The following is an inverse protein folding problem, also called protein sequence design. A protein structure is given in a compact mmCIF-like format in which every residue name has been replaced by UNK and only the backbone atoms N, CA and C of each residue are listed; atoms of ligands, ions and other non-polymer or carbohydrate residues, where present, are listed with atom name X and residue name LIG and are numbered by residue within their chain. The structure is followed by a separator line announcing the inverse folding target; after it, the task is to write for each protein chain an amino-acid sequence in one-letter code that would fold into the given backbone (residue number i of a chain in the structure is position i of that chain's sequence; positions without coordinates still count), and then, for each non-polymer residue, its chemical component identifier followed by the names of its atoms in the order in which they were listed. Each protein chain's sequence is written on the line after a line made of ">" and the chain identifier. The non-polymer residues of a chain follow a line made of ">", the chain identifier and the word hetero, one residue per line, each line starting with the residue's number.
data_IF_181764056796
#
_entry.id   IF_181764056796
#
_cell.length_a   1.000
_cell.length_b   1.000
_cell.length_c   1.000
_cell.angle_alpha   90.00
_cell.angle_beta   90.00
_cell.angle_gamma   90.00
#
_symmetry.space_group_name_H-M   'P 1'
#
loop_
_entity.id
_entity.type
_entity.pdbx_description
1 polymer ?
#
# COMPACT_ATOMS: atom_id res chain seq x y z
N UNK A 1 40.46 46.72 -1.82
CA UNK A 1 40.19 45.97 -2.82
C UNK A 1 41.05 44.84 -2.66
N UNK A 2 40.88 43.94 -2.38
CA UNK A 2 39.90 43.06 -3.06
C UNK A 2 39.29 41.92 -2.00
N UNK A 3 37.73 42.29 -1.46
CA UNK A 3 37.21 41.20 -0.90
C UNK A 3 36.94 40.05 -2.20
N UNK A 4 36.69 39.00 -1.96
CA UNK A 4 36.00 38.01 -2.39
C UNK A 4 36.48 36.54 -1.64
N UNK A 5 35.55 36.23 -0.53
CA UNK A 5 34.55 34.55 -0.93
C UNK A 5 35.23 33.73 -0.67
N UNK A 6 35.07 32.94 0.35
CA UNK A 6 34.93 31.99 0.94
C UNK A 6 34.04 31.66 1.60
N UNK A 7 32.72 32.23 2.02
CA UNK A 7 31.81 31.64 3.11
C UNK A 7 31.08 30.37 2.70
N UNK A 8 31.10 29.86 2.75
CA UNK A 8 30.53 28.27 2.40
C UNK A 8 30.97 26.83 3.09
N UNK A 9 31.31 27.03 4.11
CA UNK A 9 30.81 26.72 5.66
C UNK A 9 29.57 26.64 6.33
N UNK A 10 28.77 26.24 5.19
CA UNK A 10 26.97 26.19 5.87
C UNK A 10 26.95 24.46 5.99
N UNK A 11 27.27 24.07 7.27
CA UNK A 11 27.33 22.92 8.17
C UNK A 11 26.01 22.19 7.86
N UNK A 12 26.65 21.24 6.70
CA UNK A 12 25.51 19.97 6.71
C UNK A 12 25.86 19.06 8.01
N UNK A 13 25.57 19.67 9.36
CA UNK A 13 25.57 19.09 10.30
C UNK A 13 25.18 18.44 10.16
N UNK A 14 25.17 17.23 10.85
CA UNK A 14 24.65 16.13 10.96
C UNK A 14 23.42 16.12 11.43
N UNK A 15 22.42 15.81 10.77
CA UNK A 15 21.04 15.21 11.06
C UNK A 15 21.07 13.86 11.16
N UNK A 16 22.08 13.64 12.48
CA UNK A 16 22.28 12.80 13.11
C UNK A 16 20.21 12.58 13.19
N UNK A 17 19.93 11.38 12.87
CA UNK A 17 18.72 11.21 13.52
C UNK A 17 18.35 10.69 14.72
N UNK A 18 17.85 12.20 15.11
CA UNK A 18 17.00 12.31 16.37
C UNK A 18 16.40 11.10 16.71
N UNK A 19 16.74 9.92 17.03
CA UNK A 19 15.78 8.71 17.08
C UNK A 19 14.07 8.71 17.27
N UNK A 20 13.55 9.13 15.96
CA UNK A 20 12.59 8.91 15.88
C UNK A 20 12.83 7.60 15.28
N UNK A 21 11.68 6.46 16.35
CA UNK A 21 11.37 5.26 16.14
C UNK A 21 10.76 5.28 14.94
N UNK A 22 11.24 4.61 13.97
CA UNK A 22 10.43 4.50 12.68
C UNK A 22 9.80 3.42 13.03
N UNK A 23 8.37 3.30 12.81
CA UNK A 23 7.61 2.03 13.41
C UNK A 23 7.29 1.40 11.95
N UNK A 24 7.17 -0.32 12.41
CA UNK A 24 7.32 -1.63 11.45
C UNK A 24 5.74 -1.66 11.53
N UNK A 25 5.17 -2.15 9.86
CA UNK A 25 4.04 -3.00 9.97
C UNK A 25 4.37 -4.10 8.84
N UNK A 26 3.69 -5.15 8.55
CA UNK A 26 3.67 -6.17 7.76
C UNK A 26 2.96 -6.48 6.85
N UNK A 27 3.05 -6.70 5.24
CA UNK A 27 2.00 -7.52 4.88
C UNK A 27 2.67 -8.66 3.86
N UNK A 28 2.26 -9.38 3.33
CA UNK A 28 2.04 -10.55 2.67
C UNK A 28 1.54 -10.58 1.29
N UNK A 29 2.71 -10.94 0.43
CA UNK A 29 2.37 -10.98 -1.18
C UNK A 29 2.94 -12.86 -1.69
N UNK A 30 2.43 -12.62 -1.53
CA UNK A 30 2.58 -14.16 -2.76
C UNK A 30 3.09 -14.76 -2.10
N UNK A 31 2.67 -15.26 -0.44
CA UNK A 31 2.88 -16.06 0.54
C UNK A 31 4.10 -15.40 0.79
N UNK A 32 5.32 -14.18 0.58
CA UNK A 32 5.87 -13.88 1.26
C UNK A 32 6.14 -12.53 2.02
N UNK A 33 6.26 -12.41 3.53
CA UNK A 33 6.07 -11.05 3.94
C UNK A 33 7.31 -10.44 3.98
N UNK A 34 6.66 -9.17 3.75
CA UNK A 34 7.51 -7.96 4.06
C UNK A 34 7.00 -7.06 4.86
N UNK A 35 8.47 -6.42 5.40
CA UNK A 35 8.15 -5.02 6.77
C UNK A 35 8.48 -3.82 5.53
N UNK A 36 7.57 -3.19 6.18
CA UNK A 36 7.54 -1.53 5.95
C UNK A 36 7.57 -0.79 7.10
N UNK A 37 8.98 0.18 6.90
CA UNK A 37 9.18 1.14 7.89
C UNK A 37 9.03 2.09 7.24
N UNK A 38 8.03 2.41 8.85
CA UNK A 38 7.47 4.25 8.80
C UNK A 38 7.53 5.21 9.63
N UNK A 39 7.61 6.70 8.99
CA UNK A 39 7.62 7.62 10.37
C UNK A 39 5.89 8.69 10.04
N UNK A 40 4.89 8.35 10.96
CA UNK A 40 3.90 8.70 10.80
C UNK A 40 4.00 10.16 12.15
N UNK A 41 3.70 11.37 11.49
CA UNK A 41 3.85 12.46 12.22
C UNK A 41 2.31 13.34 11.97
N UNK A 42 1.47 13.53 13.14
CA UNK A 42 -0.13 14.02 12.91
C UNK A 42 -0.77 13.16 12.54
N UNK A 43 -0.42 11.70 12.20
CA UNK A 43 -1.57 10.88 11.81
C UNK A 43 -1.34 9.55 12.77
N UNK A 44 -2.11 8.75 12.29
CA UNK A 44 -1.79 7.44 12.79
C UNK A 44 -2.20 6.07 11.63
N UNK A 45 -1.06 5.41 11.55
CA UNK A 45 -1.17 4.75 10.54
C UNK A 45 -2.30 3.42 11.22
N UNK A 46 -3.21 2.86 11.05
CA UNK A 46 -4.26 1.89 11.12
C UNK A 46 -4.14 0.54 10.88
N UNK A 47 -3.09 0.13 9.30
CA UNK A 47 -2.51 -1.19 8.88
C UNK A 47 -2.23 -0.97 7.43
N UNK A 48 -1.38 -1.78 6.97
CA UNK A 48 -1.61 -2.17 5.20
C UNK A 48 -2.05 -2.96 4.42
N UNK A 49 -2.45 -2.59 3.27
CA UNK A 49 -2.59 -3.50 2.70
C UNK A 49 -2.12 -3.74 1.27
N UNK A 50 -1.88 -4.60 0.47
CA UNK A 50 -1.76 -4.57 -0.84
C UNK A 50 -2.61 -4.87 -2.27
N UNK A 51 -2.31 -4.53 -3.06
CA UNK A 51 -2.83 -5.31 -4.54
C UNK A 51 -2.22 -5.12 -5.48
N UNK A 52 -2.23 -6.19 -6.43
CA UNK A 52 -1.26 -7.17 -7.44
C UNK A 52 -1.19 -6.47 -8.66
N UNK A 53 -2.67 -6.07 -9.19
CA UNK A 53 -2.90 -5.35 -10.73
C UNK A 53 -3.56 -4.11 -10.63
N UNK A 54 -2.50 -2.91 -10.77
CA UNK A 54 -1.74 -2.89 -10.30
C UNK A 54 -0.90 -3.16 -9.13
N UNK A 55 0.58 -3.37 -8.98
CA UNK A 55 1.29 -3.76 -7.91
C UNK A 55 1.30 -2.43 -7.15
N UNK A 56 0.85 -2.44 -5.58
CA UNK A 56 -0.04 -1.04 -4.75
C UNK A 56 0.27 -1.98 -3.65
N UNK A 57 1.07 -0.68 -2.49
CA UNK A 57 0.31 -0.66 -0.85
C UNK A 57 -0.18 0.10 -0.95
N UNK A 58 -1.49 -0.51 -0.22
CA UNK A 58 -2.12 0.40 0.46
C UNK A 58 -1.55 0.92 1.75
N UNK A 59 -2.09 2.16 2.57
CA UNK A 59 -1.80 2.89 3.88
C UNK A 59 -3.15 3.10 4.12
N UNK A 60 -3.70 2.66 4.95
CA UNK A 60 -4.82 2.91 6.07
C UNK A 60 -4.57 3.80 7.13
N UNK A 61 -5.44 4.98 7.33
CA UNK A 61 -4.65 5.94 8.18
C UNK A 61 -5.74 7.11 8.91
N UNK A 62 -5.65 7.47 10.06
CA UNK A 62 -6.70 7.90 10.76
C UNK A 62 -5.81 9.48 10.59
N UNK A 63 -6.50 10.60 10.61
CA UNK A 63 -6.05 11.87 10.56
C UNK A 63 -6.32 13.19 11.62
N UNK A 64 -5.75 13.86 12.09
CA UNK A 64 -5.82 14.99 12.98
C UNK A 64 -6.03 16.46 12.03
N UNK A 65 -6.52 17.67 12.53
CA UNK A 65 -7.61 18.17 12.48
C UNK A 65 -6.46 19.26 11.60
N UNK A 66 -4.68 18.94 11.70
CA UNK A 66 -3.37 19.98 11.12
C UNK A 66 -3.49 18.96 10.16
N UNK A 67 -2.42 19.40 8.90
CA UNK A 67 -1.22 18.34 8.30
C UNK A 67 -0.78 17.43 9.14
N UNK A 68 -0.59 15.74 8.54
CA UNK A 68 0.57 15.19 8.57
C UNK A 68 1.87 14.78 7.76
N UNK A 69 2.70 14.36 7.94
CA UNK A 69 3.69 13.77 7.26
C UNK A 69 3.87 12.10 7.72
N UNK A 70 4.30 11.61 6.57
CA UNK A 70 4.17 10.25 6.28
C UNK A 70 5.49 10.38 5.64
N UNK A 71 6.29 9.30 6.22
CA UNK A 71 7.71 9.04 5.54
C UNK A 71 7.35 7.31 5.56
N UNK A 72 7.98 6.62 4.18
CA UNK A 72 7.50 5.52 4.28
C UNK A 72 9.23 5.03 3.54
N UNK A 73 9.86 3.98 4.16
CA UNK A 73 11.17 3.28 3.62
C UNK A 73 10.59 2.12 2.62
N UNK A 74 10.61 2.02 1.56
CA UNK A 74 10.25 0.78 1.00
C UNK A 74 11.38 0.10 0.48
N UNK A 75 11.95 -1.21 0.92
CA UNK A 75 12.62 -2.03 0.09
C UNK A 75 12.55 -2.45 -1.68
N UNK A 76 13.22 -2.15 -1.98
CA UNK A 76 13.36 -2.13 -3.34
C UNK A 76 12.85 -3.99 -3.94
N UNK A 77 13.08 -4.87 -2.93
CA UNK A 77 12.51 -6.29 -2.84
C UNK A 77 11.15 -6.42 -2.69
N UNK A 78 10.41 -5.46 -2.30
CA UNK A 78 9.67 -5.18 -1.68
C UNK A 78 8.28 -4.71 -2.77
N UNK A 79 8.69 -3.57 -3.38
CA UNK A 79 8.26 -2.72 -4.23
C UNK A 79 8.78 -1.83 -4.71
N UNK A 80 8.93 -1.57 -6.00
CA UNK A 80 9.61 -0.64 -7.14
C UNK A 80 9.18 -0.39 -8.34
N UNK A 81 9.39 0.68 -8.99
CA UNK A 81 8.80 1.55 -9.75
C UNK A 81 10.29 1.73 -11.16
N UNK A 82 9.91 0.95 -11.67
CA UNK A 82 10.85 0.81 -12.95
C UNK A 82 10.77 0.92 -14.69
N UNK A 83 11.25 1.41 -15.16
CA UNK A 83 10.81 1.99 -16.53
C UNK A 83 11.23 0.34 -17.58
N UNK A 84 11.00 -0.07 -18.68
CA UNK A 84 11.16 -1.43 -19.24
C UNK A 84 12.74 -1.19 -19.46
N UNK A 85 13.34 -0.34 -19.69
CA UNK A 85 14.49 -0.56 -19.85
C UNK A 85 15.70 -0.67 -18.19
N UNK A 86 14.71 -0.83 -17.30
CA UNK A 86 15.17 -1.29 -15.83
C UNK A 86 15.65 0.10 -14.90
N UNK A 87 15.65 1.52 -15.46
CA UNK A 87 15.85 2.75 -14.89
C UNK A 87 14.84 2.73 -13.90
N UNK A 88 15.36 3.69 -12.94
CA UNK A 88 13.67 4.00 -12.14
C UNK A 88 12.99 4.86 -12.25
N UNK A 89 11.71 4.56 -12.66
CA UNK A 89 11.07 5.15 -12.37
C UNK A 89 10.23 5.68 -11.23
N UNK A 90 9.74 7.19 -11.00
CA UNK A 90 8.68 7.83 -9.85
C UNK A 90 7.47 7.06 -9.54
N UNK A 91 7.21 6.22 -8.78
CA UNK A 91 6.32 5.83 -7.83
C UNK A 91 4.56 6.74 -8.64
N UNK A 92 3.71 6.01 -8.46
CA UNK A 92 2.22 6.74 -8.17
C UNK A 92 1.61 7.27 -6.77
N UNK A 93 1.93 8.23 -6.48
CA UNK A 93 1.23 8.22 -5.35
C UNK A 93 -0.59 8.73 -5.32
N UNK A 94 -1.33 8.20 -4.76
CA UNK A 94 -2.63 8.78 -4.34
C UNK A 94 -2.92 8.88 -3.04
N UNK A 95 -3.57 10.00 -2.84
CA UNK A 95 -4.47 10.29 -1.18
C UNK A 95 -6.19 10.23 -1.91
N UNK A 96 -6.47 9.60 -1.13
CA UNK A 96 -7.89 8.70 -1.16
C UNK A 96 -8.25 8.94 -2.67
N UNK A 97 -7.40 7.62 -3.48
CA UNK A 97 -7.48 8.06 -4.55
C UNK A 97 -7.35 9.00 -5.44
N UNK A 98 -6.85 10.02 -5.33
CA UNK A 98 -6.47 11.15 -6.42
C UNK A 98 -4.84 11.91 -5.82
N UNK A 99 -4.03 12.02 -7.30
CA UNK A 99 -2.78 12.39 -7.54
C UNK A 99 -2.28 13.25 -6.23
N UNK A 100 -1.14 13.57 -6.20
CA UNK A 100 -0.09 14.21 -5.25
C UNK A 100 0.95 14.09 -5.49
N UNK A 101 1.94 15.26 -5.09
CA UNK A 101 3.40 15.08 -5.50
C UNK A 101 3.98 15.02 -3.56
N UNK A 102 4.83 14.36 -3.89
CA UNK A 102 5.64 13.69 -2.94
C UNK A 102 7.02 14.39 -3.24
N UNK A 103 8.20 13.93 -2.01
CA UNK A 103 9.68 13.79 -2.37
C UNK A 103 10.06 12.36 -2.21
N UNK A 104 10.89 11.97 -3.12
CA UNK A 104 11.95 11.09 -2.95
C UNK A 104 13.06 11.04 -3.08
N UNK A 105 13.31 9.90 -2.38
CA UNK A 105 14.94 9.56 -2.64
C UNK A 105 15.03 8.18 -2.65
N UNK A 106 16.66 7.60 -3.50
CA UNK A 106 16.48 6.37 -3.61
C UNK A 106 17.57 6.11 -2.97
N UNK A 107 18.43 4.40 -2.94
CA UNK A 107 19.74 3.76 -2.47
C UNK A 107 19.16 2.83 -3.95
N UNK A 108 20.62 1.80 -3.58
CA UNK A 108 20.44 0.22 -4.27
C UNK A 108 19.82 -0.47 -3.49
N UNK A 109 19.36 -0.32 -2.70
CA UNK A 109 18.37 -1.14 -1.64
C UNK A 109 17.03 -1.20 -1.44
N UNK A 110 16.42 0.95 -1.35
CA UNK A 110 15.52 1.51 -0.97
C UNK A 110 15.30 2.64 -1.82
N UNK A 111 13.42 2.66 -1.82
CA UNK A 111 12.76 3.87 -2.18
C UNK A 111 12.22 4.26 -0.40
N UNK A 112 13.01 5.85 -0.77
CA UNK A 112 12.21 6.54 0.34
C UNK A 112 11.35 7.54 0.34
N UNK A 113 9.98 7.89 0.32
CA UNK A 113 9.35 8.59 0.06
C UNK A 113 8.63 9.42 1.42
N UNK A 114 8.59 10.60 1.06
CA UNK A 114 7.99 11.97 2.07
C UNK A 114 6.88 12.15 1.31
N UNK A 115 5.39 12.21 2.31
CA UNK A 115 4.19 12.58 1.48
C UNK A 115 3.69 13.71 2.48
N UNK A 116 2.98 14.46 2.32
CA UNK A 116 2.62 15.52 2.88
C UNK A 116 0.68 14.82 3.08
N UNK A 117 0.35 15.00 4.15
CA UNK A 117 -1.16 14.16 4.78
C UNK A 117 -2.23 15.05 4.76
N UNK A 118 -3.05 15.37 4.08
CA UNK A 118 -4.28 16.64 4.31
C UNK A 118 -4.98 16.25 5.29
N UNK A 119 -5.68 16.91 6.51
CA UNK A 119 -6.08 16.61 7.16
C UNK A 119 -7.60 15.74 6.93
N UNK A 120 -8.33 14.53 7.30
CA UNK A 120 -9.37 14.01 7.14
C UNK A 120 -9.27 13.13 6.05
N UNK A 121 -7.61 12.55 5.79
CA UNK A 121 -7.45 11.35 5.08
C UNK A 121 -7.42 10.24 5.47
N UNK A 122 -7.86 9.29 5.03
CA UNK A 122 -8.26 7.73 4.90
C UNK A 122 -7.14 6.88 4.33
N UNK A 123 -6.29 6.97 3.01
CA UNK A 123 -5.93 6.18 2.81
C UNK A 123 -4.88 6.99 1.87
N UNK A 124 -3.54 6.44 1.53
CA UNK A 124 -2.44 6.39 0.74
C UNK A 124 -2.43 5.46 -0.11
N UNK A 125 -2.33 5.12 -1.47
CA UNK A 125 -1.84 4.19 -1.90
C UNK A 125 -0.72 4.63 -3.17
N UNK A 126 0.61 3.79 -2.78
CA UNK A 126 1.85 3.90 -3.76
C UNK A 126 1.73 2.69 -4.92
N UNK A 127 1.77 3.27 -5.78
CA UNK A 127 1.55 2.33 -6.93
C UNK A 127 3.12 2.02 -7.45
N UNK A 128 3.87 0.49 -8.15
CA UNK A 128 4.87 0.73 -8.70
C UNK A 128 4.54 -0.44 -10.15
N UNK A 129 5.31 -0.82 -10.16
CA UNK A 129 5.38 -1.62 -11.45
C UNK A 129 5.78 -3.32 -11.14
N UNK A 130 6.05 -3.50 -9.84
CA UNK A 130 6.66 -5.03 -9.87
C UNK A 130 6.94 -4.82 -8.17
N UNK A 131 6.01 -6.26 -7.52
CA UNK A 131 6.82 -6.40 -6.25
C UNK A 131 8.14 -7.03 -5.65
N UNK A 132 9.17 -6.75 -6.15
CA UNK A 132 10.30 -7.10 -5.98
C UNK A 132 10.02 -8.40 -6.35
N UNK A 133 9.32 -9.51 -7.32
CA UNK A 133 9.61 -10.65 -7.37
C UNK A 133 9.49 -10.22 -8.84
N UNK A 134 11.18 -10.84 -9.03
CA UNK A 134 10.94 -11.23 -10.85
C UNK A 134 10.21 -12.58 -11.14
N UNK A 135 9.91 -12.17 -12.22
CA UNK A 135 8.77 -12.96 -12.50
C UNK A 135 9.07 -13.94 -12.96
N UNK A 136 8.55 -15.00 -11.77
CA UNK A 136 8.68 -16.85 -11.10
C UNK A 136 8.57 -16.85 -12.78
N UNK A 137 9.66 -17.27 -13.38
CA UNK A 137 9.54 -17.68 -15.20
C UNK A 137 7.65 -18.35 -14.89
N UNK A 138 6.94 -18.33 -15.15
CA UNK A 138 6.56 -18.95 -16.04
C UNK A 138 7.13 -19.20 -17.41
N UNK A 139 8.10 -20.04 -17.16
CA UNK A 139 8.00 -21.15 -18.97
C UNK A 139 7.01 -21.40 -18.66
N UNK A 140 5.38 -20.93 -18.88
CA UNK A 140 4.86 -21.02 -20.48
C UNK A 140 5.70 -21.35 -21.19
N UNK A 141 6.44 -22.50 -20.92
CA UNK A 141 6.97 -23.45 -22.66
C UNK A 141 5.39 -22.81 -23.01
N UNK A 142 5.08 -22.23 -24.05
CA UNK A 142 3.95 -22.36 -25.30
C UNK A 142 4.49 -24.08 -25.77
N UNK A 143 3.43 -24.69 -25.92
CA UNK A 143 3.58 -26.22 -26.47
C UNK A 143 4.25 -26.17 -27.38
N UNK A 144 5.18 -26.66 -27.58
CA UNK A 144 6.77 -26.36 -28.60
C UNK A 144 5.88 -27.09 -29.64
N UNK A 145 4.73 -26.49 -31.18
CA UNK A 145 4.64 -27.17 -31.83
C UNK A 145 5.22 -28.29 -32.29
N UNK A 146 4.85 -29.95 -32.34
CA UNK A 146 6.15 -30.57 -33.03
C UNK A 146 6.39 -29.40 -34.41
N UNK A 147 7.59 -29.80 -34.76
CA UNK A 147 8.15 -29.67 -35.85
C UNK A 147 8.07 -31.19 -36.62
N UNK A 148 6.95 -31.02 -37.38
CA UNK A 148 6.72 -32.07 -38.13
C UNK A 148 7.65 -31.90 -39.74
N UNK A 149 8.54 -32.48 -40.30
CA UNK A 149 9.58 -32.78 -41.10
C UNK A 149 9.10 -32.40 -42.16
N UNK A 150 10.45 -31.40 -42.91
CA UNK A 150 10.52 -31.21 -44.12
C UNK A 150 11.24 -32.62 -44.95
N UNK A 151 10.14 -33.22 -45.82
CA UNK A 151 10.22 -33.06 -47.53
C UNK A 151 9.30 -33.75 -48.17
N UNK A 152 8.92 -33.11 -48.93
CA UNK A 152 8.88 -33.95 -50.12
C UNK A 152 7.64 -32.31 -51.24
N UNK A 153 8.72 -31.94 -52.29
CA UNK A 153 8.18 -30.96 -53.20
C UNK A 153 7.28 -31.49 -54.77
N UNK A 154 6.20 -31.06 -54.27
CA UNK A 154 5.27 -31.54 -56.06
C UNK A 154 3.99 -30.73 -56.02
N UNK A 155 4.04 -29.50 -56.61
CA UNK A 155 2.87 -28.98 -57.76
C UNK A 155 1.34 -28.77 -56.86
N UNK A 156 1.31 -27.19 -56.83
CA UNK A 156 0.24 -26.64 -56.56
C UNK A 156 -0.96 -26.23 -58.00
N UNK A 157 -1.68 -26.64 -58.17
CA UNK A 157 -3.20 -26.34 -58.61
C UNK A 157 -3.70 -24.95 -57.77
N UNK A 158 -3.64 -24.04 -58.22
CA UNK A 158 -4.35 -22.84 -57.51
C UNK A 158 -5.72 -23.17 -57.63
N UNK A 159 -6.54 -22.81 -56.59
CA UNK A 159 -8.17 -23.24 -56.02
C UNK A 159 -8.01 -21.42 -55.27
N UNK A 160 -9.85 -21.09 -55.53
CA UNK A 160 -9.85 -19.94 -55.38
C UNK A 160 -10.40 -19.76 -54.07
N UNK A 161 -10.37 -18.21 -53.45
CA UNK A 161 -10.57 -18.15 -52.17
C UNK A 161 -11.99 -17.65 -51.20
N UNK A 162 -11.75 -18.66 -50.55
CA UNK A 162 -13.14 -19.34 -49.57
C UNK A 162 -13.14 -18.01 -48.79
N UNK A 163 -14.63 -16.80 -48.93
CA UNK A 163 -14.74 -15.91 -48.16
C UNK A 163 -15.19 -16.57 -46.37
N UNK A 164 -14.70 -15.54 -45.61
CA UNK A 164 -14.57 -16.10 -44.75
C UNK A 164 -16.24 -15.80 -43.78
N UNK A 165 -16.87 -16.18 -43.32
CA UNK A 165 -18.34 -16.39 -42.77
C UNK A 165 -17.93 -15.95 -41.46
N UNK A 166 -18.71 -14.96 -40.40
CA UNK A 166 -18.55 -14.73 -39.38
C UNK A 166 -18.94 -15.79 -38.20
N UNK A 167 -18.27 -16.73 -37.46
CA UNK A 167 -18.89 -17.24 -36.87
C UNK A 167 -19.64 -16.32 -35.37
N UNK A 168 -20.97 -16.61 -35.37
CA UNK A 168 -21.90 -16.13 -34.11
C UNK A 168 -21.65 -17.12 -33.60
N UNK A 169 -20.81 -16.77 -32.55
CA UNK A 169 -21.10 -17.15 -31.04
C UNK A 169 -21.93 -16.46 -30.12
N UNK A 170 -23.21 -16.83 -29.16
CA UNK A 170 -24.00 -16.83 -28.42
C UNK A 170 -22.85 -16.54 -26.93
N UNK A 171 -23.57 -15.74 -26.47
CA UNK A 171 -22.81 -15.44 -25.01
C UNK A 171 -23.47 -16.69 -24.03
N UNK A 172 -22.82 -16.32 -22.71
CA UNK A 172 -22.68 -17.24 -21.52
C UNK A 172 -24.39 -17.45 -21.32
N UNK A 173 -25.05 -18.17 -21.20
CA UNK A 173 -26.18 -19.21 -20.85
C UNK A 173 -27.15 -19.48 -22.07
N UNK A 174 -26.67 -19.62 -23.19
CA UNK A 174 -27.26 -19.26 -24.64
C UNK A 174 -26.95 -20.45 -25.67
N UNK A 175 -27.82 -21.00 -26.59
CA UNK A 175 -27.32 -21.88 -27.40
C UNK A 175 -27.76 -21.80 -28.92
N UNK A 176 -27.37 -22.15 -29.61
CA UNK A 176 -27.33 -21.17 -31.14
C UNK A 176 -28.75 -22.30 -31.41
N UNK A 177 -29.91 -22.19 -31.78
CA UNK A 177 -30.46 -23.09 -32.33
C UNK A 177 -31.36 -22.61 -33.93
N UNK A 178 -31.22 -23.26 -34.53
CA UNK A 178 -31.58 -22.69 -35.99
C UNK A 178 -31.50 -20.75 -36.50
N UNK A 179 -30.15 -20.67 -35.97
CA UNK A 179 -30.27 -19.48 -36.37
C UNK A 179 -30.36 -18.50 -35.33
N UNK A 180 -30.81 -18.68 -33.86
CA UNK A 180 -31.34 -17.81 -33.18
C UNK A 180 -30.44 -18.13 -31.53
N UNK A 181 -29.94 -17.43 -31.13
CA UNK A 181 -29.83 -18.00 -29.08
C UNK A 181 -31.01 -17.68 -28.80
N UNK A 182 -31.51 -19.12 -27.89
CA UNK A 182 -32.09 -19.29 -27.08
C UNK A 182 -31.77 -19.98 -25.58
N UNK A 183 -32.81 -19.24 -24.47
CA UNK A 183 -31.70 -19.41 -23.27
C UNK A 183 -32.14 -21.32 -22.86
N UNK A 184 -31.50 -21.68 -22.29
CA UNK A 184 -31.32 -22.80 -21.94
C UNK A 184 -32.80 -23.21 -20.68
N UNK A 185 -34.34 -23.70 -21.49
CA UNK A 185 -35.31 -24.30 -20.48
C UNK A 185 -34.60 -25.55 -20.12
N UNK A 186 -34.38 -25.71 -18.98
CA UNK A 186 -34.30 -27.24 -17.94
C UNK A 186 -35.54 -27.57 -17.90
N UNK A 187 -36.08 -28.50 -18.96
CA UNK A 187 -37.46 -29.37 -18.80
C UNK A 187 -37.37 -29.69 -17.59
N UNK A 188 -38.40 -29.81 -17.01
CA UNK A 188 -38.20 -31.06 -15.49
C UNK A 188 -38.91 -31.50 -15.95
N UNK A 189 -37.57 -33.12 -15.32
CA UNK A 189 -38.11 -34.54 -15.52
C UNK A 189 -39.40 -35.01 -14.94
N UNK A 190 -40.47 -35.62 -15.84
CA UNK A 190 -41.42 -36.73 -15.17
C UNK A 190 -41.13 -37.35 -14.09
N UNK A 191 -42.24 -37.35 -13.12
CA UNK A 191 -42.11 -38.04 -11.97
C UNK A 191 -41.73 -40.18 -12.31
N UNK A 192 -41.29 -40.74 -11.33
CA UNK A 192 -41.33 -41.69 -10.89
C UNK A 192 -40.51 -42.20 -9.60
N UNK A 193 -41.43 -42.21 -8.26
CA UNK A 193 -40.65 -42.61 -7.20
C UNK A 193 -40.79 -43.71 -7.05
N UNK A 194 -39.54 -44.67 -6.17
CA UNK A 194 -39.57 -44.22 -4.56
C UNK A 194 -38.44 -44.18 -4.27
N UNK A 195 -38.71 -43.36 -3.12
CA UNK A 195 -37.72 -43.77 -1.59
C UNK A 195 -36.29 -43.83 -1.68
N UNK A 196 -35.35 -42.68 -1.82
CA UNK A 196 -34.31 -42.49 -0.61
C UNK A 196 -34.05 -41.13 -0.13
N UNK A 197 -34.09 -41.12 0.96
CA UNK A 197 -33.39 -39.71 1.27
C UNK A 197 -32.10 -39.28 1.39
N UNK A 198 -31.94 -37.64 0.47
CA UNK A 198 -30.70 -37.12 0.44
C UNK A 198 -30.28 -36.57 1.66
N UNK A 199 -28.73 -37.24 2.03
CA UNK A 199 -28.28 -36.06 3.46
C UNK A 199 -28.71 -34.90 3.01
N UNK A 200 -28.45 -34.00 4.08
CA UNK A 200 -29.08 -32.55 4.72
C UNK A 200 -27.91 -32.09 3.76
N UNK A 201 -28.02 -31.41 2.61
CA UNK A 201 -26.55 -30.37 2.32
C UNK A 201 -26.53 -29.53 3.71
N UNK A 202 -25.28 -29.30 4.00
CA UNK A 202 -24.45 -28.47 5.58
C UNK A 202 -24.83 -27.22 4.18
N UNK A 203 -26.50 -26.02 5.30
CA UNK A 203 -26.16 -25.24 4.34
C UNK A 203 -25.15 -23.62 4.83
N UNK A 204 -24.17 -23.92 4.76
CA UNK A 204 -22.81 -22.99 4.86
C UNK A 204 -23.32 -21.49 4.65
N UNK A 205 -23.71 -21.08 5.83
CA UNK A 205 -23.68 -19.46 6.15
C UNK A 205 -22.50 -18.26 5.56
N UNK A 206 -22.83 -17.25 5.35
CA UNK A 206 -22.21 -16.39 4.60
C UNK A 206 -21.25 -15.92 5.91
N UNK A 207 -20.14 -15.26 5.50
CA UNK A 207 -19.35 -14.25 6.69
C UNK A 207 -20.32 -13.54 7.31
N UNK A 208 -19.76 -13.68 8.35
CA UNK A 208 -20.76 -12.61 9.56
C UNK A 208 -22.35 -13.30 9.61
N UNK A 209 -22.71 -14.39 9.73
CA UNK A 209 -23.70 -15.18 9.82
C UNK A 209 -23.74 -16.65 10.59
N UNK A 210 -24.38 -17.23 11.53
CA UNK A 210 -24.89 -18.31 12.09
C UNK A 210 -25.60 -19.47 11.83
N UNK A 211 -25.62 -20.63 11.33
CA UNK A 211 -26.69 -21.08 11.25
C UNK A 211 -27.65 -21.76 12.35
N UNK A 212 -29.06 -21.02 12.77
CA UNK A 212 -29.74 -21.39 13.89
C UNK A 212 -31.03 -21.81 13.45
N UNK A 213 -31.56 -23.16 13.55
CA UNK A 213 -32.43 -23.61 13.55
C UNK A 213 -33.00 -24.19 12.01
N UNK A 214 -31.89 -24.23 11.20
CA UNK A 214 -31.79 -24.01 9.49
C UNK A 214 -31.89 -23.05 9.01
N UNK A 215 -32.03 -21.38 9.45
CA UNK A 215 -31.68 -20.07 8.95
C UNK A 215 -30.21 -19.68 9.41
N UNK A 216 -29.94 -18.77 8.36
CA UNK A 216 -28.26 -18.03 8.64
C UNK A 216 -29.06 -16.79 9.31
N UNK A 217 -28.35 -16.91 10.85
CA UNK A 217 -28.82 -15.56 11.54
C UNK A 217 -27.62 -14.75 11.56
N UNK A 218 -27.76 -13.44 11.84
CA UNK A 218 -26.17 -12.46 12.05
C UNK A 218 -25.74 -13.05 13.57
N UNK A 219 -24.85 -13.47 13.43
CA UNK A 219 -23.41 -13.86 14.23
C UNK A 219 -23.64 -12.13 15.74
N UNK A 220 -24.18 -12.32 16.74
CA UNK A 220 -24.29 -11.55 17.81
C UNK A 220 -23.05 -11.08 18.57
N UNK A 221 -22.10 -11.07 17.40
CA UNK A 221 -20.12 -10.80 17.85
C UNK A 221 -19.92 -9.53 16.48
N UNK A 222 -19.89 -8.00 17.73
CA UNK A 222 -19.61 -7.54 16.58
C UNK A 222 -18.35 -7.48 16.59
N UNK A 223 -17.60 -6.83 15.68
CA UNK A 223 -15.87 -6.96 15.18
C UNK A 223 -15.22 -6.28 16.33
N UNK A 224 -14.33 -6.47 16.36
CA UNK A 224 -13.38 -5.29 16.94
C UNK A 224 -13.20 -3.90 16.89
N UNK A 225 -13.76 -3.48 18.12
CA UNK A 225 -13.79 -1.93 18.25
C UNK A 225 -15.68 -1.44 18.48
N UNK A 226 -16.61 -2.42 18.21
CA UNK A 226 -17.96 -2.21 18.16
C UNK A 226 -18.28 -3.08 19.38
N UNK A 227 -19.80 -2.83 19.90
CA UNK A 227 -20.36 -3.38 21.19
C UNK A 227 -21.95 -3.18 20.69
N UNK A 228 -22.26 -4.09 20.82
CA UNK A 228 -23.61 -4.61 20.29
C UNK A 228 -24.98 -3.81 21.34
N UNK A 229 -25.60 -2.73 20.99
CA UNK A 229 -26.55 -2.25 21.56
C UNK A 229 -27.78 -1.92 20.73
N UNK A 230 -28.53 -3.05 21.19
CA UNK A 230 -29.72 -2.95 20.89
C UNK A 230 -30.08 -3.70 19.55
N UNK A 231 -29.76 -4.50 19.25
CA UNK A 231 -29.15 -5.49 18.20
C UNK A 231 -28.22 -4.68 16.63
N UNK A 232 -27.88 -3.72 17.45
CA UNK A 232 -26.85 -2.80 16.15
C UNK A 232 -25.65 -2.85 16.83
N UNK A 233 -24.97 -3.20 15.92
CA UNK A 233 -23.20 -2.76 16.61
C UNK A 233 -22.96 -1.23 16.58
N UNK A 234 -22.65 -0.34 17.55
CA UNK A 234 -21.98 0.80 17.69
C UNK A 234 -20.87 1.27 18.33
N UNK A 235 -20.32 1.88 17.77
CA UNK A 235 -18.39 2.42 18.17
C UNK A 235 -18.44 2.14 19.81
N UNK A 236 -17.41 1.47 20.81
CA UNK A 236 -17.38 1.59 22.01
C UNK A 236 -17.12 2.92 22.60
N UNK A 237 -17.49 3.73 22.82
CA UNK A 237 -17.03 5.24 23.03
C UNK A 237 -16.60 4.91 24.60
N UNK A 238 -16.67 4.06 25.30
CA UNK A 238 -15.58 3.36 26.27
C UNK A 238 -14.57 3.10 26.27
N UNK A 239 -14.17 3.04 25.41
CA UNK A 239 -12.22 3.15 25.11
C UNK A 239 -11.89 4.88 24.88
N UNK A 240 -12.36 6.06 25.16
CA UNK A 240 -12.17 7.43 25.50
C UNK A 240 -12.40 7.70 26.25
N UNK A 241 -11.41 7.32 27.51
CA UNK A 241 -11.08 8.14 28.61
C UNK A 241 -9.37 8.54 28.44
N UNK A 242 -9.13 9.49 28.17
CA UNK A 242 -7.83 10.22 27.90
C UNK A 242 -7.18 9.80 28.70
N UNK A 243 -5.89 8.60 29.35
CA UNK A 243 -4.54 8.94 29.92
C UNK A 243 -4.18 10.10 30.01
N UNK A 244 -4.66 10.71 30.99
CA UNK A 244 -3.34 11.70 31.34
C UNK A 244 -1.92 11.57 31.82
N UNK A 245 -1.42 11.49 30.75
CA UNK A 245 0.11 11.31 30.41
C UNK A 245 0.29 13.01 31.19
N UNK A 246 0.70 12.84 32.34
CA UNK A 246 1.46 13.72 33.39
C UNK A 246 2.88 13.36 32.95
N UNK A 247 3.94 14.25 31.87
CA UNK A 247 5.05 14.33 31.61
C UNK A 247 6.00 14.66 30.77
N UNK A 248 5.65 15.48 29.39
CA UNK A 248 6.70 15.84 28.21
C UNK A 248 7.01 17.59 28.58
N UNK A 249 6.40 18.20 29.02
CA UNK A 249 6.69 19.69 29.36
C UNK A 249 8.11 20.17 29.88
N UNK A 250 8.41 19.51 29.95
CA UNK A 250 9.69 20.08 30.84
C UNK A 250 11.39 19.91 30.46
N UNK A 251 11.17 18.78 28.98
CA UNK A 251 12.61 18.48 28.75
C UNK A 251 13.35 19.79 27.38
N UNK A 252 12.28 20.26 27.16
CA UNK A 252 12.53 21.16 26.30
C UNK A 252 13.42 22.60 26.57
N UNK A 253 13.01 22.81 28.10
CA UNK A 253 13.47 23.99 28.91
C UNK A 253 14.74 24.23 29.63
N UNK A 254 15.69 22.63 29.90
CA UNK A 254 16.80 22.01 30.08
C UNK A 254 17.99 22.94 29.30
N UNK A 255 17.84 22.49 28.17
CA UNK A 255 18.65 22.74 27.18
C UNK A 255 18.79 23.80 26.79
N UNK A 256 17.73 24.85 26.66
CA UNK A 256 17.70 26.25 26.42
C UNK A 256 18.14 27.10 27.26
N UNK A 257 17.83 26.50 28.53
CA UNK A 257 18.63 27.06 29.38
C UNK A 257 20.59 27.03 29.69
N UNK A 258 20.26 25.96 29.70
CA UNK A 258 22.17 26.11 29.52
C UNK A 258 22.77 26.46 28.56
N UNK A 259 22.01 26.48 27.19
CA UNK A 259 22.75 27.05 25.80
C UNK A 259 23.30 28.89 25.88
N UNK A 260 22.01 29.36 27.24
CA UNK A 260 22.24 31.08 27.14
C UNK A 260 23.14 30.84 28.08
N UNK A 261 23.30 30.44 29.30
CA UNK A 261 24.72 31.09 30.52
C UNK A 261 25.92 29.84 29.50
N UNK A 262 26.03 29.21 28.77
CA UNK A 262 27.39 29.45 27.73
C UNK A 262 27.38 30.78 27.58
N UNK A 263 26.61 31.09 26.42
CA UNK A 263 26.63 32.08 25.40
C UNK A 263 27.23 33.59 25.99
N UNK A 264 26.48 33.94 27.74
CA UNK A 264 27.04 34.63 28.70
C UNK A 264 28.10 34.54 29.04
N UNK A 265 28.62 33.38 29.42
CA UNK A 265 29.79 33.46 30.07
C UNK A 265 30.58 33.54 29.35
N UNK A 266 30.89 33.64 27.55
CA UNK A 266 31.46 33.43 26.41
C UNK A 266 31.79 35.16 26.52
N UNK A 267 31.05 35.66 26.26
CA UNK A 267 30.69 37.06 26.39
C UNK A 267 31.55 38.03 27.70
N UNK A 268 30.96 37.84 28.84
CA UNK A 268 31.81 37.95 29.76
C UNK A 268 33.30 37.98 29.51
N UNK A 269 34.23 36.28 29.23
CA UNK A 269 35.25 36.90 29.30
C UNK A 269 36.15 37.40 28.41
N UNK A 270 34.92 37.22 27.12
CA UNK A 270 35.93 37.92 25.81
C UNK A 270 35.63 39.80 25.92
N UNK A 271 34.88 40.08 26.89
CA UNK A 271 34.79 41.74 26.81
C UNK A 271 35.80 41.90 28.27
N UNK A 272 36.10 40.82 29.01
CA UNK A 272 37.32 40.95 30.01
C UNK A 272 38.54 41.16 29.17
N UNK A 273 38.93 40.35 28.07
CA UNK A 273 40.06 40.31 27.29
C UNK A 273 40.31 41.77 27.03
N UNK A 274 39.36 41.77 26.11
CA UNK A 274 38.91 43.61 25.49
C UNK A 274 39.07 44.76 25.99
N UNK A 275 38.55 44.60 27.70
CA UNK A 275 38.69 45.68 28.77
C UNK A 275 40.23 46.01 28.84
N UNK A 276 40.54 44.73 29.17
CA UNK A 276 42.43 44.76 29.91
C UNK A 276 43.23 45.04 28.73
N UNK A 277 42.99 44.37 27.15
CA UNK A 277 43.78 45.30 26.11
C UNK A 277 43.98 46.80 26.05
N UNK A 278 42.91 47.71 26.31
CA UNK A 278 42.76 49.09 26.04
C UNK A 278 43.51 50.28 27.48
N UNK A 279 43.98 49.13 28.20
CA UNK A 279 44.48 50.05 29.47
C UNK A 279 46.27 50.05 29.08
N UNK A 280 46.71 50.12 27.62
CA UNK A 280 48.18 50.14 27.54
C UNK A 280 48.50 51.18 26.01
N UNK A 281 47.56 52.61 25.86
CA UNK A 281 48.32 52.81 24.87
C UNK A 281 47.45 54.59 25.61
#
# INVERSE_FOLDING_TARGET
>A
MKAFLVLAIIAFGMIAPSGIFAETDSVEVNGKVYTVEYTATGLEVLGLDTDDQPPTLIILMSTTDVQGTLEVILDRSFLDAKADDGSDEEFLVLIDGLDTTFAESSTSTQRILQIQIPPGTISVDIIGTDFGLAPVGESMEEPAEPTEQAEIPEEIPEEPPIQETPEMSCGPGTILVNGQCVVEQVSPPVAETPETEPPMEESICGPGTVLKDGACVLDQSCGPGTILVNGQCVLDESASEPKSSRGMAFEFVAPMVAAFIIAMIIMIVLWGIGKAGRKKN
#
